data_IF_199271733865
#
_entry.id   IF_199271733865
#
_cell.length_a   1.000
_cell.length_b   1.000
_cell.length_c   1.000
_cell.angle_alpha   90.00
_cell.angle_beta   90.00
_cell.angle_gamma   90.00
#
_symmetry.space_group_name_H-M   'P 1'
#
loop_
_entity.id
_entity.type
_entity.pdbx_description
1 polymer ?
#
# COMPACT_ATOMS: atom_id res chain seq x y z
N UNK A 1 -13.27 60.72 39.39
CA UNK A 1 -13.55 59.15 39.58
C UNK A 1 -13.75 58.97 38.49
N UNK A 2 -15.00 59.30 37.50
CA UNK A 2 -15.23 59.23 36.05
C UNK A 2 -14.51 58.66 35.09
N UNK A 3 -13.67 59.75 35.15
CA UNK A 3 -12.58 59.69 34.22
C UNK A 3 -11.41 58.34 34.09
N UNK A 4 -11.30 57.97 35.62
CA UNK A 4 -10.40 56.91 35.49
C UNK A 4 -11.28 55.46 35.42
N UNK A 5 -13.15 55.25 35.41
CA UNK A 5 -13.21 54.26 34.83
C UNK A 5 -13.21 54.21 33.46
N UNK A 6 -13.28 55.51 32.82
CA UNK A 6 -13.30 55.39 31.47
C UNK A 6 -11.81 54.89 30.99
N UNK A 7 -11.36 54.91 31.50
CA UNK A 7 -9.76 54.47 31.36
C UNK A 7 -9.46 53.43 31.38
N UNK A 8 -10.20 53.03 32.41
CA UNK A 8 -9.81 51.09 32.83
C UNK A 8 -10.87 50.63 31.76
N UNK A 9 -12.04 51.15 31.03
CA UNK A 9 -12.81 50.25 30.47
C UNK A 9 -12.20 50.48 29.34
N UNK A 10 -11.36 51.56 28.63
CA UNK A 10 -10.42 51.31 27.30
C UNK A 10 -9.48 50.49 27.35
N UNK A 11 -8.93 50.46 28.77
CA UNK A 11 -7.68 49.72 28.72
C UNK A 11 -8.33 48.29 28.85
N UNK A 12 -9.31 47.71 28.99
CA UNK A 12 -9.79 46.47 29.47
C UNK A 12 -10.14 45.69 28.05
N UNK A 13 -10.87 47.08 27.05
CA UNK A 13 -11.53 46.88 25.85
C UNK A 13 -10.24 46.68 24.84
N UNK A 14 -8.82 47.00 25.01
CA UNK A 14 -7.82 47.16 24.45
C UNK A 14 -7.10 45.49 24.71
N UNK A 15 -7.08 45.15 25.84
CA UNK A 15 -6.95 44.06 26.31
C UNK A 15 -7.60 42.55 25.55
N UNK A 16 -8.78 42.91 25.69
CA UNK A 16 -9.69 41.95 25.33
C UNK A 16 -9.60 41.81 23.81
N UNK A 17 -9.63 42.85 23.07
CA UNK A 17 -8.65 42.71 21.30
C UNK A 17 -7.71 42.01 21.20
N UNK A 18 -6.87 42.72 21.86
CA UNK A 18 -5.45 41.83 21.96
C UNK A 18 -5.61 40.61 21.96
N UNK A 19 -6.60 40.28 23.18
CA UNK A 19 -6.40 38.79 23.81
C UNK A 19 -7.18 37.76 22.45
N UNK A 20 -8.00 38.71 21.84
CA UNK A 20 -8.61 37.87 20.80
C UNK A 20 -7.77 37.69 19.32
N UNK A 21 -6.96 38.70 19.26
CA UNK A 21 -6.11 38.27 18.10
C UNK A 21 -4.88 37.37 18.56
N UNK A 22 -4.37 37.05 19.64
CA UNK A 22 -3.68 36.40 19.97
C UNK A 22 -3.83 34.92 19.55
N UNK A 23 -5.43 34.86 20.13
CA UNK A 23 -5.88 33.27 20.57
C UNK A 23 -6.14 32.74 18.75
N UNK A 24 -6.85 33.91 18.04
CA UNK A 24 -6.86 33.78 16.40
C UNK A 24 -5.56 33.41 16.04
N UNK A 25 -4.52 33.88 16.14
CA UNK A 25 -3.34 33.91 15.83
C UNK A 25 -2.59 32.74 16.13
N UNK A 26 -2.70 32.12 17.32
CA UNK A 26 -2.17 30.70 17.88
C UNK A 26 -3.38 30.06 17.00
N UNK A 27 -4.86 29.80 17.16
CA UNK A 27 -5.41 29.24 16.17
C UNK A 27 -5.32 28.84 14.75
N UNK A 28 -4.52 30.08 14.09
CA UNK A 28 -4.90 29.64 12.50
C UNK A 28 -2.87 29.36 12.64
N UNK A 29 -1.98 29.10 12.97
CA UNK A 29 -0.99 28.73 13.22
C UNK A 29 -0.76 27.14 13.47
N UNK A 30 -2.32 26.51 14.95
CA UNK A 30 -2.50 25.38 15.17
C UNK A 30 -2.73 24.49 13.41
N UNK A 31 -3.94 24.82 13.00
CA UNK A 31 -4.65 25.16 12.09
C UNK A 31 -3.45 24.40 10.82
N UNK A 32 -2.59 25.56 10.64
CA UNK A 32 -1.62 25.15 9.61
C UNK A 32 -0.73 24.02 9.75
N UNK A 33 0.15 24.00 10.95
CA UNK A 33 0.10 22.70 11.23
C UNK A 33 -0.42 21.37 11.28
N UNK A 34 -1.52 21.56 11.45
CA UNK A 34 -2.16 20.03 11.18
C UNK A 34 -3.14 19.73 10.07
N UNK A 35 -3.01 21.03 9.34
CA UNK A 35 -3.12 20.82 7.57
C UNK A 35 -1.77 20.20 7.20
N UNK A 36 -0.74 20.85 7.58
CA UNK A 36 0.74 20.74 7.16
C UNK A 36 1.10 18.69 7.51
N UNK A 37 0.57 18.71 9.00
CA UNK A 37 0.71 17.08 9.13
C UNK A 37 0.17 16.19 8.57
N UNK A 38 -1.34 16.62 8.19
CA UNK A 38 -2.56 15.56 7.60
C UNK A 38 -1.67 15.13 6.10
N UNK A 39 -1.37 16.29 5.50
CA UNK A 39 -0.57 16.19 3.84
C UNK A 39 0.56 15.37 4.42
N UNK A 40 1.61 15.45 4.93
CA UNK A 40 2.40 14.34 4.95
C UNK A 40 2.41 13.28 5.14
N UNK A 41 1.46 12.78 6.75
CA UNK A 41 0.95 11.49 6.62
C UNK A 41 0.53 10.71 5.74
N UNK A 42 -0.73 11.84 4.77
CA UNK A 42 -1.25 10.76 3.69
C UNK A 42 -0.67 11.42 2.40
N UNK A 43 0.78 11.38 2.31
CA UNK A 43 1.55 11.42 1.32
C UNK A 43 1.92 10.01 1.01
N UNK A 44 2.49 10.32 -0.66
CA UNK A 44 2.48 8.69 -1.12
C UNK A 44 3.63 8.71 -0.54
N UNK A 45 4.29 7.24 0.07
CA UNK A 45 5.73 7.18 0.38
C UNK A 45 6.43 6.82 -0.46
N UNK A 46 8.19 7.76 0.05
CA UNK A 46 8.81 7.72 -1.76
C UNK A 46 9.13 6.08 -2.08
N UNK A 47 9.62 5.86 -3.64
CA UNK A 47 9.38 4.83 -4.08
C UNK A 47 10.85 4.54 -3.92
N UNK A 48 10.87 3.32 -3.15
CA UNK A 48 12.31 2.31 -2.82
C UNK A 48 11.93 1.26 -3.52
N UNK A 49 13.34 0.95 -4.62
CA UNK A 49 13.52 -0.48 -4.97
C UNK A 49 14.04 -1.42 -4.88
N UNK A 50 13.88 -2.40 -4.66
CA UNK A 50 15.19 -3.57 -4.85
C UNK A 50 16.02 -3.80 -6.21
N UNK A 51 16.78 -4.83 -5.32
CA UNK A 51 18.28 -4.85 -6.40
C UNK A 51 17.88 -5.33 -7.96
N UNK A 52 16.96 -5.96 -8.32
CA UNK A 52 16.24 -6.01 -9.52
C UNK A 52 15.31 -5.16 -10.46
N UNK A 53 14.54 -3.87 -9.37
CA UNK A 53 14.79 -2.50 -9.41
C UNK A 53 12.87 -2.88 -9.56
N UNK A 54 12.47 -3.43 -9.00
CA UNK A 54 11.30 -3.93 -8.45
C UNK A 54 10.95 -2.98 -7.42
N UNK A 55 9.52 -2.06 -7.23
CA UNK A 55 9.19 -1.36 -6.25
C UNK A 55 9.26 -2.15 -5.07
N UNK A 56 9.14 -1.61 -3.86
CA UNK A 56 9.12 -2.36 -2.71
C UNK A 56 8.51 -1.79 -1.62
N UNK A 57 8.39 -0.53 -1.69
CA UNK A 57 7.37 0.57 -1.12
C UNK A 57 6.20 0.63 -1.47
N UNK A 58 5.34 0.85 -0.31
CA UNK A 58 3.46 0.81 -0.61
C UNK A 58 3.78 1.59 -1.88
N UNK A 59 2.85 1.69 -2.67
CA UNK A 59 2.03 2.06 -3.97
C UNK A 59 1.29 3.63 -3.37
N UNK A 60 0.17 3.71 -2.12
CA UNK A 60 -0.21 4.97 -2.10
C UNK A 60 -0.21 5.61 -0.83
N UNK A 61 -0.24 4.64 0.45
CA UNK A 61 -0.59 4.74 1.61
C UNK A 61 0.99 4.11 2.70
N UNK A 62 1.48 4.84 3.53
CA UNK A 62 2.27 4.37 4.47
C UNK A 62 1.42 3.72 5.42
N UNK A 63 2.00 2.52 5.94
CA UNK A 63 1.49 1.52 7.33
C UNK A 63 0.33 2.98 7.97
N UNK A 64 1.24 3.67 8.21
CA UNK A 64 0.36 4.60 9.65
C UNK A 64 -0.93 5.29 9.15
N UNK A 65 -0.62 5.76 7.71
CA UNK A 65 -1.95 6.36 7.05
C UNK A 65 -2.77 5.26 6.66
N UNK A 66 -2.51 4.32 6.05
CA UNK A 66 -3.40 3.37 5.86
C UNK A 66 -4.22 2.59 7.28
N UNK A 67 -3.64 2.35 8.34
CA UNK A 67 -4.19 1.80 9.62
C UNK A 67 -5.35 2.52 9.88
N UNK A 68 -4.68 4.02 9.66
CA UNK A 68 -5.62 5.44 10.46
C UNK A 68 -6.89 5.55 9.78
N UNK A 69 -6.88 5.60 8.26
CA UNK A 69 -7.90 5.29 7.24
C UNK A 69 -9.16 4.57 7.43
N UNK A 70 -7.94 3.35 7.68
CA UNK A 70 -9.16 1.76 7.63
C UNK A 70 -10.24 2.16 8.96
N UNK A 71 -9.50 2.70 10.17
CA UNK A 71 -9.94 2.35 11.43
C UNK A 71 -11.20 3.48 11.58
N UNK A 72 -10.77 5.02 10.93
CA UNK A 72 -11.37 5.82 11.12
C UNK A 72 -12.64 5.69 9.73
N UNK A 73 -12.85 4.76 8.89
CA UNK A 73 -13.86 4.63 8.00
C UNK A 73 -14.56 3.65 7.68
N UNK A 74 -13.67 2.17 8.24
CA UNK A 74 -14.10 0.76 8.37
C UNK A 74 -13.60 0.06 9.56
N UNK A 75 -14.43 0.45 10.77
CA UNK A 75 -13.83 -0.24 12.24
C UNK A 75 -13.87 -1.06 12.26
N UNK A 76 -15.32 -2.24 11.41
CA UNK A 76 -15.15 -3.22 11.64
C UNK A 76 -14.56 -4.31 11.16
N UNK A 77 -13.83 -3.25 9.88
CA UNK A 77 -12.93 -3.80 9.20
C UNK A 77 -11.33 -3.92 9.63
N UNK A 78 -11.19 -2.89 10.74
CA UNK A 78 -9.85 -2.53 10.61
C UNK A 78 -9.93 -3.49 12.59
N UNK A 79 -10.82 -3.70 13.17
CA UNK A 79 -11.02 -4.32 13.96
C UNK A 79 -11.03 -6.53 13.61
N UNK A 80 -11.49 -6.59 12.63
CA UNK A 80 -11.32 -7.77 11.74
C UNK A 80 -10.07 -8.34 11.67
N UNK A 81 -9.12 -7.39 11.25
CA UNK A 81 -8.06 -7.18 10.67
C UNK A 81 -6.91 -7.18 11.93
N UNK A 82 -7.59 -6.52 12.56
CA UNK A 82 -5.73 -5.89 13.47
C UNK A 82 -6.07 -6.18 14.69
N UNK A 83 -7.32 -6.15 15.55
CA UNK A 83 -8.12 -6.41 16.75
C UNK A 83 -8.17 -7.96 16.77
N UNK A 84 -8.47 -8.65 16.28
CA UNK A 84 -8.87 -10.33 16.30
C UNK A 84 -7.38 -11.27 17.22
N UNK A 85 -7.46 -12.35 17.90
CA UNK A 85 -7.29 -12.32 19.33
C UNK A 85 -5.44 -12.28 19.07
N UNK A 86 -5.16 -11.94 20.35
CA UNK A 86 -3.40 -11.10 20.70
C UNK A 86 -2.43 -12.49 20.91
N UNK A 87 -2.77 -13.90 20.23
CA UNK A 87 -1.64 -15.09 20.22
C UNK A 87 -1.29 -15.34 18.77
N UNK A 88 -1.63 -15.01 17.59
CA UNK A 88 -1.53 -14.66 16.63
C UNK A 88 -0.26 -13.43 16.14
N UNK A 89 0.73 -13.55 15.45
CA UNK A 89 1.24 -12.51 14.81
C UNK A 89 0.54 -12.74 13.43
N UNK A 90 -0.40 -13.57 13.24
CA UNK A 90 -0.92 -13.59 12.19
C UNK A 90 -2.32 -12.00 12.12
N UNK A 91 -2.08 -11.39 11.06
CA UNK A 91 -2.62 -10.04 11.08
C UNK A 91 -1.20 -8.93 10.66
N UNK A 92 0.07 -9.28 10.49
CA UNK A 92 0.50 -7.88 10.01
C UNK A 92 0.57 -8.06 8.66
N UNK A 93 0.77 -6.72 8.44
CA UNK A 93 0.12 -6.34 6.45
C UNK A 93 1.87 -6.27 6.53
N UNK A 94 1.52 -6.95 4.74
CA UNK A 94 2.91 -6.94 3.76
C UNK A 94 2.50 -6.34 2.59
N UNK A 95 3.67 -5.12 2.29
CA UNK A 95 3.41 -4.73 1.04
C UNK A 95 3.58 -5.27 0.19
N UNK A 96 2.57 -5.56 -1.00
CA UNK A 96 3.10 -6.27 -2.12
C UNK A 96 3.42 -5.00 -3.27
N UNK A 97 4.32 -5.75 -3.45
CA UNK A 97 5.93 -5.25 -4.41
C UNK A 97 5.07 -5.25 -5.84
N UNK A 98 6.20 -4.10 -6.80
CA UNK A 98 5.57 -3.73 -8.01
C UNK A 98 4.79 -3.29 -8.41
N UNK A 99 4.42 -2.69 -7.42
CA UNK A 99 2.96 -1.77 -8.05
C UNK A 99 2.93 -0.37 -8.42
N UNK A 100 4.91 0.41 -8.03
CA UNK A 100 4.62 1.32 -8.76
C UNK A 100 5.71 1.11 -9.92
N UNK A 101 6.80 0.24 -10.22
CA UNK A 101 7.27 -0.11 -10.91
C UNK A 101 7.61 -1.88 -10.64
N UNK A 102 7.39 -2.31 -12.29
CA UNK A 102 8.15 -3.57 -12.46
C UNK A 102 8.65 -3.76 -13.26
N UNK A 103 9.97 -4.28 -13.35
CA UNK A 103 10.81 -5.12 -14.47
C UNK A 103 10.55 -6.41 -14.87
N UNK A 104 10.41 -6.16 -16.64
CA UNK A 104 9.13 -7.27 -16.99
C UNK A 104 9.75 -7.24 -18.07
N UNK A 105 9.93 -8.15 -18.86
CA UNK A 105 9.75 -8.56 -20.06
C UNK A 105 8.39 -7.91 -20.95
N UNK A 106 8.52 -6.54 -21.49
CA UNK A 106 7.93 -6.02 -22.84
C UNK A 106 7.73 -6.85 -24.32
N UNK A 107 6.79 -7.36 -24.33
CA UNK A 107 5.89 -8.27 -25.72
C UNK A 107 5.84 -7.36 -26.69
N UNK A 108 6.11 -5.59 -26.86
CA UNK A 108 6.02 -5.02 -27.55
C UNK A 108 7.39 -4.77 -28.37
N UNK A 109 8.38 -3.96 -26.89
CA UNK A 109 9.62 -3.65 -27.34
C UNK A 109 10.46 -4.81 -27.42
N UNK A 110 10.18 -6.44 -27.19
CA UNK A 110 11.07 -7.44 -27.33
C UNK A 110 12.11 -7.30 -25.93
N UNK A 111 12.08 -6.72 -24.77
CA UNK A 111 13.25 -6.25 -23.89
C UNK A 111 12.66 -6.15 -22.56
N UNK A 112 13.36 -6.32 -21.40
CA UNK A 112 13.20 -6.07 -20.36
C UNK A 112 12.39 -4.36 -20.32
N UNK A 113 11.67 -4.31 -19.67
CA UNK A 113 11.32 -2.53 -19.38
C UNK A 113 10.36 -2.46 -18.10
N UNK A 114 10.04 -1.55 -17.70
CA UNK A 114 8.93 -1.37 -16.69
C UNK A 114 7.85 -0.84 -16.67
N UNK A 115 6.70 -2.41 -15.92
CA UNK A 115 5.68 -1.68 -15.86
C UNK A 115 5.14 -1.17 -14.91
N UNK A 116 3.98 -0.16 -14.66
CA UNK A 116 3.52 0.44 -14.38
C UNK A 116 2.26 0.22 -13.57
N UNK A 117 1.50 -0.18 -14.44
CA UNK A 117 -0.03 -0.85 -14.20
C UNK A 117 -0.07 -2.12 -13.69
N UNK A 118 0.92 -2.71 -13.20
CA UNK A 118 0.61 -4.51 -12.68
C UNK A 118 -0.42 -4.26 -11.68
N UNK A 119 -1.22 -5.40 -11.85
CA UNK A 119 -2.73 -5.09 -11.41
C UNK A 119 -2.38 -7.01 -9.97
N UNK A 120 -2.43 -7.09 -8.97
CA UNK A 120 -2.12 -8.13 -8.37
C UNK A 120 -4.07 -8.66 -8.18
N UNK A 121 -4.10 -10.17 -8.50
CA UNK A 121 -5.35 -10.52 -8.19
C UNK A 121 -5.68 -11.90 -7.37
N UNK A 122 -4.24 -12.59 -7.46
CA UNK A 122 -4.08 -13.71 -6.24
C UNK A 122 -3.55 -13.53 -5.19
N UNK A 123 -3.49 -14.19 -4.05
CA UNK A 123 -3.07 -14.47 -3.19
C UNK A 123 -2.78 -15.94 -2.59
N UNK A 124 -1.61 -16.43 -2.44
CA UNK A 124 -1.48 -17.59 -1.80
C UNK A 124 -0.32 -17.89 -0.33
N UNK A 125 -0.45 -18.64 0.29
CA UNK A 125 1.04 -19.02 1.07
C UNK A 125 1.62 -20.71 0.60
N UNK A 126 2.75 -20.30 0.04
CA UNK A 126 3.37 -21.41 -0.63
C UNK A 126 4.40 -22.02 0.98
N UNK A 127 4.33 -22.69 1.68
CA UNK A 127 5.11 -22.84 2.38
C UNK A 127 5.62 -21.42 3.49
N UNK A 128 6.93 -21.37 3.06
CA UNK A 128 7.28 -20.11 3.58
C UNK A 128 7.17 -18.63 3.16
N UNK A 129 6.33 -18.98 2.28
CA UNK A 129 6.07 -17.43 1.24
C UNK A 129 5.19 -17.41 1.09
N UNK A 130 4.52 -15.70 0.62
CA UNK A 130 3.42 -15.45 0.22
C UNK A 130 3.84 -15.14 -1.45
N UNK A 131 3.01 -16.01 -2.00
CA UNK A 131 3.05 -15.45 -3.80
C UNK A 131 1.90 -14.72 -4.02
N UNK A 132 1.96 -13.70 -4.25
CA UNK A 132 0.98 -12.73 -5.31
C UNK A 132 0.78 -12.83 -7.09
N UNK A 133 -0.48 -12.97 -7.45
CA UNK A 133 -0.13 -13.48 -8.85
C UNK A 133 -0.51 -11.63 -9.43
N UNK A 134 -0.05 -11.33 -10.56
CA UNK A 134 -0.43 -9.94 -10.54
C UNK A 134 -0.27 -9.93 -12.86
N UNK A 135 -1.12 -9.15 -13.61
CA UNK A 135 -0.76 -8.69 -14.92
C UNK A 135 -0.70 -7.76 -15.09
N UNK A 136 -0.28 -6.95 -16.48
CA UNK A 136 -0.01 -6.30 -16.82
C UNK A 136 -1.72 -5.68 -17.44
N UNK A 137 -1.96 -4.23 -16.81
CA UNK A 137 -3.32 -3.81 -16.77
C UNK A 137 -3.44 -3.34 -19.03
N UNK A 138 -1.87 -2.76 -19.11
CA UNK A 138 -2.03 -2.37 -20.36
C UNK A 138 -1.79 -3.79 -21.42
N UNK A 139 -1.64 -4.55 -21.14
CA UNK A 139 -1.33 -6.21 -21.83
C UNK A 139 -0.26 -5.92 -22.80
N UNK A 140 0.82 -5.04 -22.21
CA UNK A 140 2.43 -5.06 -22.93
C UNK A 140 3.14 -6.12 -22.47
N UNK A 141 3.43 -6.09 -21.16
CA UNK A 141 4.05 -6.68 -20.40
C UNK A 141 3.79 -8.13 -19.79
N UNK A 142 4.75 -8.86 -19.83
CA UNK A 142 4.41 -10.03 -19.36
C UNK A 142 3.98 -10.16 -17.40
N UNK A 143 2.90 -11.51 -17.74
CA UNK A 143 2.10 -11.44 -15.90
C UNK A 143 3.61 -11.85 -14.85
N UNK A 144 3.22 -11.80 -13.72
CA UNK A 144 4.25 -12.15 -13.20
C UNK A 144 3.32 -12.46 -11.25
N UNK A 145 4.49 -13.48 -10.90
CA UNK A 145 4.31 -13.70 -9.46
C UNK A 145 5.23 -13.47 -8.63
N UNK A 146 4.74 -12.46 -7.49
CA UNK A 146 5.39 -11.76 -6.76
C UNK A 146 5.87 -12.73 -5.59
N UNK A 147 7.25 -12.96 -5.15
CA UNK A 147 7.56 -13.87 -3.89
C UNK A 147 7.70 -13.03 -2.59
N UNK A 148 7.00 -13.16 -1.53
CA UNK A 148 7.45 -12.39 -0.42
C UNK A 148 7.75 -13.38 0.62
N UNK A 149 8.87 -13.42 1.66
CA UNK A 149 8.63 -14.10 2.16
C UNK A 149 7.68 -13.78 3.62
N UNK A 150 6.91 -15.12 3.82
CA UNK A 150 6.08 -15.37 5.28
C UNK A 150 6.05 -14.33 6.47
N UNK A 151 7.42 -14.74 6.92
CA UNK A 151 7.70 -14.43 8.20
C UNK A 151 8.35 -13.53 8.69
N UNK A 152 9.17 -12.63 7.60
CA UNK A 152 10.44 -11.67 7.42
C UNK A 152 9.47 -10.16 6.22
N UNK A 153 8.41 -10.91 6.09
CA UNK A 153 7.46 -10.25 4.89
C UNK A 153 8.31 -8.68 4.31
N UNK A 154 9.23 -9.28 3.50
CA UNK A 154 10.31 -8.90 2.91
C UNK A 154 10.39 -9.66 1.08
N UNK A 155 10.34 -8.54 0.51
CA UNK A 155 10.26 -9.45 -0.58
C UNK A 155 11.79 -10.06 -1.59
N UNK A 156 11.38 -11.00 -1.89
CA UNK A 156 12.22 -11.81 -1.98
C UNK A 156 12.96 -11.73 -3.55
N UNK A 157 11.83 -12.20 -4.89
CA UNK A 157 11.99 -11.93 -6.32
C UNK A 157 10.92 -12.00 -6.82
N UNK A 158 10.26 -11.64 -7.69
CA UNK A 158 9.65 -11.62 -9.41
C UNK A 158 9.80 -13.25 -10.21
N UNK A 159 8.57 -13.99 -10.05
CA UNK A 159 9.25 -14.84 -10.71
C UNK A 159 8.21 -14.27 -12.69
N UNK A 160 8.67 -14.41 -13.52
CA UNK A 160 8.04 -13.94 -15.01
C UNK A 160 7.02 -15.20 -15.47
N UNK A 161 5.86 -14.69 -15.29
CA UNK A 161 5.09 -15.73 -16.41
C UNK A 161 5.03 -15.92 -17.76
N UNK A 162 5.43 -16.44 -18.67
CA UNK A 162 5.49 -16.23 -19.62
C UNK A 162 4.08 -15.87 -21.11
N UNK A 163 3.95 -15.01 -21.40
CA UNK A 163 3.00 -14.43 -22.10
C UNK A 163 1.98 -13.18 -21.24
N UNK A 164 0.76 -12.96 -21.55
CA UNK A 164 0.17 -12.16 -20.96
C UNK A 164 -1.14 -13.07 -20.29
N UNK A 165 -1.25 -13.69 -19.60
CA UNK A 165 -2.17 -14.27 -19.05
C UNK A 165 -2.59 -13.64 -18.18
N UNK A 166 -4.40 -13.36 -17.73
CA UNK A 166 -5.07 -12.61 -16.72
C UNK A 166 -4.67 -13.97 -15.71
N UNK A 167 -3.94 -13.37 -14.64
CA UNK A 167 -3.51 -14.23 -13.43
C UNK A 167 -4.72 -14.19 -12.36
N UNK A 168 -6.07 -14.72 -12.53
CA UNK A 168 -7.05 -14.17 -11.58
C UNK A 168 -6.88 -15.25 -9.95
N UNK A 169 -6.43 -16.49 -10.29
CA UNK A 169 -6.88 -17.38 -8.99
C UNK A 169 -5.16 -18.01 -8.99
N UNK A 170 -4.68 -18.05 -7.42
CA UNK A 170 -3.29 -19.34 -7.40
C UNK A 170 -3.24 -19.72 -5.90
N UNK A 171 -3.01 -21.23 -6.44
CA UNK A 171 -3.00 -21.86 -4.87
C UNK A 171 -1.85 -22.84 -5.14
N UNK A 172 -1.39 -23.20 -4.19
CA UNK A 172 -0.54 -24.31 -3.47
C UNK A 172 -0.93 -25.41 -2.90
N UNK A 173 -0.78 -26.76 -3.72
CA UNK A 173 -0.59 -27.80 -2.95
C UNK A 173 0.80 -28.63 -2.34
N UNK A 174 0.74 -28.83 -1.40
CA UNK A 174 1.97 -29.29 -0.57
C UNK A 174 2.43 -30.49 -0.64
N UNK A 175 1.28 -31.32 -1.35
CA UNK A 175 1.51 -33.00 -1.61
C UNK A 175 2.37 -32.85 -2.30
N UNK A 176 2.15 -32.89 -3.92
CA UNK A 176 2.30 -32.52 -5.43
C UNK A 176 3.70 -31.20 -5.08
N UNK A 177 3.61 -30.24 -4.21
CA UNK A 177 4.11 -29.54 -4.39
C UNK A 177 3.82 -29.00 -6.01
N UNK A 178 3.05 -27.95 -6.22
CA UNK A 178 2.60 -27.33 -7.27
C UNK A 178 2.25 -26.15 -6.83
N UNK A 179 2.42 -25.32 -7.76
CA UNK A 179 1.71 -23.59 -7.83
C UNK A 179 0.52 -23.98 -8.86
N UNK A 180 -0.24 -24.17 -8.49
CA UNK A 180 -1.63 -23.79 -9.71
C UNK A 180 -2.08 -22.39 -9.44
N UNK A 181 -2.17 -22.17 -11.41
CA UNK A 181 -2.68 -20.72 -11.50
C UNK A 181 -3.81 -21.01 -12.34
N UNK A 182 -4.88 -19.60 -12.48
CA UNK A 182 -5.43 -19.47 -13.41
C UNK A 182 -4.76 -18.58 -14.87
N UNK A 183 -5.19 -19.12 -15.76
CA UNK A 183 -4.13 -18.38 -16.72
C UNK A 183 -5.29 -18.31 -17.86
N UNK A 184 -5.20 -18.37 -19.62
CA UNK A 184 -5.76 -18.33 -20.22
C UNK A 184 -4.42 -18.93 -21.89
N UNK A 185 -5.14 -20.01 -22.70
CA UNK A 185 -4.50 -20.29 -23.64
C UNK A 185 -5.66 -20.94 -24.48
N UNK A 186 -5.40 -20.68 -25.63
CA UNK A 186 -6.04 -20.62 -26.90
C UNK A 186 -6.94 -19.39 -26.78
N UNK A 187 -7.12 -18.53 -25.95
CA UNK A 187 -8.18 -17.82 -26.21
C UNK A 187 -9.26 -18.12 -25.01
N UNK A 188 -8.98 -19.59 -24.32
CA UNK A 188 -10.05 -20.05 -23.44
C UNK A 188 -9.43 -19.79 -22.08
N UNK A 189 -10.20 -19.97 -20.78
CA UNK A 189 -9.96 -19.81 -19.64
C UNK A 189 -9.04 -21.00 -19.77
N UNK A 190 -7.73 -21.20 -18.51
CA UNK A 190 -7.03 -22.51 -18.63
C UNK A 190 -6.37 -22.35 -16.56
N UNK A 191 -6.01 -24.08 -16.51
CA UNK A 191 -5.60 -23.80 -15.30
C UNK A 191 -4.07 -24.57 -15.79
N UNK A 192 -3.55 -23.69 -15.52
CA UNK A 192 -1.67 -24.09 -15.30
C UNK A 192 -1.27 -24.32 -14.39
N UNK A 193 0.11 -25.13 -14.32
CA UNK A 193 0.57 -25.19 -12.85
C UNK A 193 2.03 -25.54 -13.57
N UNK A 194 2.82 -24.53 -12.21
CA UNK A 194 4.36 -25.53 -12.74
C UNK A 194 4.87 -26.19 -11.22
N UNK A 195 5.67 -26.79 -11.18
CA UNK A 195 6.35 -27.69 -10.02
C UNK A 195 7.57 -27.33 -9.34
N UNK A 196 7.32 -26.97 -8.18
CA UNK A 196 8.55 -26.97 -7.42
C UNK A 196 9.53 -27.31 -6.59
N UNK A 197 9.30 -28.82 -7.79
CA UNK A 197 10.26 -30.20 -7.21
C UNK A 197 10.87 -29.89 -8.66
N UNK A 198 12.25 -29.96 -8.38
CA UNK A 198 13.32 -29.88 -8.97
C UNK A 198 13.38 -31.32 -10.09
#
# INVERSE_FOLDING_TARGET
>A
MKIFKKVLRSCFIILSLSLMVIISFIAYHSYLEHKSVKINVYSRPALIKAADGNSISPSYNSSYAYKKRLSERYPNIYQAAFDAPSQSHIGSNVTIPGLVVTRVYDYTKKKITEADEMTPQGITIADKYILVSAYDAKNRHASVIYVINSHTQKYVKTIQVPGRPHLGGITYDPVAHNIWITGRQNGQAALMSFSLKN
#
